data_IF_662694847400
#
_entry.id   IF_662694847400
#
_cell.length_a   1.000
_cell.length_b   1.000
_cell.length_c   1.000
_cell.angle_alpha   90.00
_cell.angle_beta   90.00
_cell.angle_gamma   90.00
#
_symmetry.space_group_name_H-M   'P 1'
#
loop_
_entity.id
_entity.type
_entity.pdbx_description
1 polymer ?
#
# COMPACT_ATOMS: atom_id res chain seq x y z
N UNK A 1 53.38 -18.76 18.66
CA UNK A 1 52.58 -17.23 17.93
C UNK A 1 52.40 -17.39 16.34
N UNK A 2 51.31 -17.68 16.33
CA UNK A 2 51.18 -17.97 14.71
C UNK A 2 51.58 -16.72 13.85
N UNK A 3 52.35 -17.24 12.57
CA UNK A 3 53.21 -15.95 11.86
C UNK A 3 51.52 -15.33 11.29
N UNK A 4 51.89 -14.05 11.73
CA UNK A 4 51.05 -12.88 10.75
C UNK A 4 51.00 -13.47 8.96
N UNK A 5 49.69 -14.07 8.89
CA UNK A 5 50.05 -13.94 7.30
C UNK A 5 49.58 -12.66 6.72
N UNK A 6 50.35 -12.14 6.14
CA UNK A 6 51.00 -10.62 5.25
C UNK A 6 50.95 -10.72 3.96
N UNK A 7 49.45 -10.42 3.55
CA UNK A 7 49.83 -10.04 2.18
C UNK A 7 48.75 -11.69 1.61
N UNK A 8 47.83 -12.17 0.88
CA UNK A 8 46.92 -12.96 0.08
C UNK A 8 46.92 -12.51 -0.93
N UNK A 9 46.91 -11.53 -1.70
CA UNK A 9 46.67 -10.77 -2.44
C UNK A 9 48.07 -9.89 -3.53
N UNK A 10 48.05 -10.10 -4.49
CA UNK A 10 49.19 -9.07 -5.70
C UNK A 10 48.77 -8.47 -6.78
N UNK A 11 49.02 -6.65 -7.09
CA UNK A 11 48.66 -6.48 -8.13
C UNK A 11 50.07 -7.10 -8.94
N UNK A 12 49.82 -7.15 -10.38
CA UNK A 12 50.50 -7.72 -11.46
C UNK A 12 50.31 -6.91 -12.89
N UNK A 13 51.11 -6.95 -13.70
CA UNK A 13 50.36 -6.28 -15.01
C UNK A 13 50.90 -7.71 -15.87
N UNK A 14 50.04 -7.95 -16.84
CA UNK A 14 50.02 -9.51 -18.23
C UNK A 14 51.26 -8.46 -18.98
N UNK A 15 52.54 -9.57 -19.45
CA UNK A 15 53.07 -9.47 -20.76
C UNK A 15 52.09 -8.78 -21.69
N UNK A 16 52.35 -7.21 -22.38
CA UNK A 16 51.52 -6.95 -23.89
C UNK A 16 50.18 -6.05 -22.93
N UNK A 17 49.97 -5.56 -21.81
CA UNK A 17 49.02 -4.93 -21.39
C UNK A 17 49.58 -3.77 -20.49
N UNK A 18 49.23 -2.86 -20.53
CA UNK A 18 49.16 -1.43 -19.55
C UNK A 18 48.32 -1.38 -18.69
N UNK A 19 47.23 -2.77 -18.72
CA UNK A 19 46.27 -2.77 -17.65
C UNK A 19 47.04 -3.37 -16.10
N UNK A 20 46.53 -2.84 -15.12
CA UNK A 20 46.98 -3.45 -13.92
C UNK A 20 46.09 -4.99 -13.24
N UNK A 21 46.21 -5.95 -12.85
CA UNK A 21 45.35 -6.65 -12.37
C UNK A 21 45.71 -7.12 -11.53
N UNK A 22 44.75 -7.89 -10.51
CA UNK A 22 44.68 -8.52 -9.23
C UNK A 22 44.61 -9.65 -9.00
N UNK A 23 45.08 -10.01 -7.99
CA UNK A 23 45.72 -11.61 -7.86
C UNK A 23 45.19 -11.53 -6.42
N UNK A 24 44.53 -12.49 -5.68
CA UNK A 24 44.02 -12.96 -4.38
C UNK A 24 43.29 -14.24 -4.44
N UNK A 25 43.46 -14.58 -3.01
CA UNK A 25 43.03 -15.69 -2.23
C UNK A 25 41.12 -15.44 -2.15
N UNK A 26 40.02 -15.99 -2.43
CA UNK A 26 39.02 -15.84 -2.25
C UNK A 26 39.09 -16.98 -0.59
N UNK A 27 37.98 -16.70 0.44
CA UNK A 27 37.41 -17.35 1.57
C UNK A 27 38.00 -18.90 1.37
N UNK A 28 37.34 -19.60 0.57
CA UNK A 28 37.87 -21.21 0.21
C UNK A 28 38.89 -21.25 -0.39
N UNK A 29 39.89 -20.32 -0.37
CA UNK A 29 41.55 -20.71 -0.69
C UNK A 29 41.70 -20.60 -2.18
N UNK A 30 40.61 -20.28 -3.30
CA UNK A 30 40.70 -20.37 -4.19
C UNK A 30 41.07 -19.00 -4.89
N UNK A 31 42.45 -19.28 -5.69
CA UNK A 31 42.91 -18.24 -6.62
C UNK A 31 41.80 -17.37 -7.68
N UNK A 32 41.65 -15.90 -7.20
CA UNK A 32 41.03 -15.27 -7.97
C UNK A 32 41.99 -14.69 -8.57
N UNK A 33 41.33 -13.92 -10.19
CA UNK A 33 42.61 -12.93 -10.93
C UNK A 33 41.26 -12.24 -11.47
N UNK A 34 41.41 -10.86 -11.42
CA UNK A 34 40.54 -9.58 -11.94
C UNK A 34 40.78 -8.70 -12.64
N UNK A 35 40.48 -8.03 -13.72
CA UNK A 35 41.02 -6.87 -14.25
C UNK A 35 40.62 -5.35 -13.30
N UNK A 36 41.69 -4.91 -13.26
CA UNK A 36 41.32 -3.55 -12.93
C UNK A 36 40.51 -2.50 -13.42
N UNK A 37 40.60 -3.06 -15.01
CA UNK A 37 40.42 -1.90 -16.00
C UNK A 37 41.26 -0.77 -15.78
N UNK A 38 42.38 -0.25 -15.07
CA UNK A 38 42.81 1.14 -15.25
C UNK A 38 44.35 0.69 -15.31
N UNK A 39 44.96 1.75 -15.70
CA UNK A 39 46.32 1.68 -16.00
C UNK A 39 47.27 2.46 -14.78
N UNK A 40 46.41 2.78 -13.43
CA UNK A 40 46.62 3.55 -12.43
C UNK A 40 47.16 2.48 -11.23
N UNK A 41 47.75 2.35 -11.03
CA UNK A 41 48.79 1.21 -9.60
C UNK A 41 47.90 1.83 -8.44
N UNK A 42 47.39 3.02 -8.24
CA UNK A 42 47.15 3.40 -6.63
C UNK A 42 45.50 3.08 -6.70
N UNK A 43 45.08 2.82 -7.77
CA UNK A 43 43.39 2.28 -8.43
C UNK A 43 43.32 0.61 -8.33
N UNK A 44 44.71 0.10 -9.06
CA UNK A 44 44.80 -1.31 -8.22
C UNK A 44 44.80 -1.61 -7.23
N UNK A 45 45.86 -1.04 -6.27
CA UNK A 45 45.84 -1.53 -5.21
C UNK A 45 44.39 -1.15 -4.14
N UNK A 46 44.01 0.21 -4.62
CA UNK A 46 42.30 0.60 -3.61
C UNK A 46 41.62 -0.61 -4.03
N UNK A 47 41.53 -1.16 -5.19
CA UNK A 47 40.32 -2.60 -5.49
C UNK A 47 40.92 -3.61 -5.20
N UNK A 48 42.10 -3.96 -4.88
CA UNK A 48 42.95 -5.19 -3.91
C UNK A 48 42.26 -5.18 -2.79
N UNK A 49 42.18 -3.93 -2.06
CA UNK A 49 41.60 -3.93 -0.73
C UNK A 49 40.59 -3.80 -0.56
N UNK A 50 40.05 -3.69 -1.32
CA UNK A 50 38.29 -3.56 -1.25
C UNK A 50 37.90 -4.81 -1.63
N UNK A 51 38.55 -5.71 -2.30
CA UNK A 51 38.65 -7.41 -2.40
C UNK A 51 38.71 -8.34 -1.24
N UNK A 52 39.89 -7.87 -0.70
CA UNK A 52 40.43 -8.04 0.73
C UNK A 52 39.10 -8.14 1.58
N UNK A 53 38.76 -6.66 2.00
CA UNK A 53 38.12 -6.27 2.51
C UNK A 53 36.99 -7.14 2.51
N UNK A 54 35.90 -7.02 1.32
CA UNK A 54 35.00 -7.80 0.56
C UNK A 54 34.84 -9.35 1.19
N UNK A 55 36.61 -9.82 1.21
CA UNK A 55 36.57 -11.24 1.67
C UNK A 55 36.34 -11.27 3.15
N UNK A 56 36.98 -10.57 3.58
CA UNK A 56 36.84 -11.07 5.33
C UNK A 56 35.67 -10.51 5.87
N UNK A 57 34.92 -9.69 5.38
CA UNK A 57 33.56 -9.79 5.91
C UNK A 57 32.77 -10.70 5.24
N UNK A 58 32.96 -11.37 4.44
CA UNK A 58 32.07 -12.54 3.91
C UNK A 58 31.01 -11.75 2.41
N UNK A 59 31.83 -10.91 1.93
CA UNK A 59 30.55 -9.98 1.27
C UNK A 59 31.12 -10.31 -0.26
N UNK A 60 32.59 -11.13 -0.74
CA UNK A 60 32.97 -10.72 -1.48
C UNK A 60 32.10 -11.53 -2.91
N UNK A 61 31.60 -12.66 -2.64
CA UNK A 61 30.48 -13.30 -3.60
C UNK A 61 29.39 -11.95 -3.74
N UNK A 62 28.77 -11.60 -2.89
CA UNK A 62 27.20 -10.56 -3.38
C UNK A 62 28.10 -9.33 -4.20
N UNK A 63 29.20 -8.70 -3.72
CA UNK A 63 29.85 -7.59 -4.59
C UNK A 63 29.94 -8.07 -5.87
N UNK A 64 30.67 -9.34 -5.99
CA UNK A 64 30.84 -9.88 -7.55
C UNK A 64 29.58 -10.16 -8.28
N UNK A 65 28.07 -10.61 -8.16
CA UNK A 65 27.03 -10.76 -8.40
C UNK A 65 26.66 -9.61 -8.34
N UNK A 66 26.41 -8.47 -7.92
CA UNK A 66 26.07 -6.97 -7.88
C UNK A 66 26.69 -6.44 -8.97
N UNK A 67 27.93 -6.52 -9.20
CA UNK A 67 28.86 -5.97 -10.40
C UNK A 67 28.46 -6.51 -11.69
N UNK A 68 28.57 -8.28 -11.49
CA UNK A 68 27.70 -7.97 -13.07
C UNK A 68 26.53 -8.55 -13.82
N UNK A 69 25.88 -7.85 -12.60
CA UNK A 69 24.60 -7.71 -12.78
C UNK A 69 23.85 -6.09 -13.28
N UNK A 70 22.96 -5.79 -14.28
CA UNK A 70 22.79 -4.96 -14.78
C UNK A 70 21.32 -4.22 -14.06
N UNK A 71 20.32 -2.79 -13.54
CA UNK A 71 19.45 -3.19 -13.21
C UNK A 71 18.20 -3.24 -14.04
N UNK A 72 18.76 -3.63 -15.59
CA UNK A 72 17.90 -3.92 -16.50
C UNK A 72 17.50 -5.79 -16.34
N UNK A 73 18.60 -6.19 -15.87
CA UNK A 73 18.75 -7.76 -15.80
C UNK A 73 18.10 -7.78 -14.83
N UNK A 74 18.06 -7.38 -13.78
CA UNK A 74 17.61 -7.68 -12.24
C UNK A 74 16.22 -7.18 -12.48
N UNK A 75 15.84 -6.54 -12.91
CA UNK A 75 14.39 -5.99 -13.37
C UNK A 75 13.48 -6.90 -13.70
N UNK A 76 13.94 -7.47 -14.66
CA UNK A 76 13.26 -8.64 -15.50
C UNK A 76 13.04 -9.64 -14.89
N UNK A 77 14.24 -10.66 -13.92
CA UNK A 77 14.60 -11.63 -12.77
C UNK A 77 13.62 -11.04 -11.75
N UNK A 78 13.48 -9.65 -10.96
CA UNK A 78 12.45 -9.24 -10.21
C UNK A 78 10.85 -9.62 -10.72
N UNK A 79 10.55 -9.17 -12.00
CA UNK A 79 9.12 -9.13 -12.66
C UNK A 79 8.35 -10.24 -12.76
N UNK A 80 9.93 -10.90 -13.38
CA UNK A 80 9.16 -12.90 -13.25
C UNK A 80 8.99 -13.66 -12.08
N UNK A 81 10.30 -13.57 -11.25
CA UNK A 81 10.15 -14.38 -10.23
C UNK A 81 9.51 -13.85 -8.80
N UNK A 82 9.01 -12.36 -8.84
CA UNK A 82 8.51 -12.12 -7.69
C UNK A 82 7.71 -10.85 -7.29
N UNK A 83 7.32 -10.64 -9.07
CA UNK A 83 6.16 -9.75 -9.37
C UNK A 83 5.12 -10.68 -9.81
N UNK A 84 5.61 -11.78 -10.86
CA UNK A 84 4.36 -12.42 -11.94
C UNK A 84 3.00 -12.81 -11.09
N UNK A 85 1.38 -13.35 -11.36
CA UNK A 85 0.90 -14.00 -10.53
C UNK A 85 1.11 -15.41 -10.90
N UNK A 86 1.11 -16.27 -9.88
CA UNK A 86 0.08 -16.28 -8.76
C UNK A 86 0.87 -15.61 -7.24
N UNK A 87 2.50 -14.97 -7.44
CA UNK A 87 2.93 -14.55 -6.43
C UNK A 87 2.81 -13.15 -6.13
N UNK A 88 1.99 -12.45 -6.69
CA UNK A 88 1.56 -10.99 -6.54
C UNK A 88 -0.05 -11.07 -7.42
N UNK A 89 -0.99 -10.13 -6.81
CA UNK A 89 -1.83 -9.79 -7.73
C UNK A 89 -2.03 -8.83 -8.87
N UNK A 90 -2.34 -9.52 -10.04
CA UNK A 90 -2.72 -8.79 -11.53
C UNK A 90 -2.00 -7.44 -11.63
N UNK A 91 -2.96 -6.59 -10.42
CA UNK A 91 -2.74 -5.52 -10.80
C UNK A 91 -1.32 -4.68 -9.68
N UNK A 92 -1.13 -5.69 -8.94
CA UNK A 92 0.17 -5.25 -8.33
C UNK A 92 1.33 -5.10 -9.49
N UNK A 93 1.16 -6.19 -10.33
CA UNK A 93 2.28 -6.93 -11.49
C UNK A 93 2.50 -5.77 -11.72
N UNK A 94 1.11 -5.11 -12.61
CA UNK A 94 0.96 -4.15 -13.48
C UNK A 94 1.63 -2.56 -13.07
N UNK A 95 1.51 -2.48 -12.23
CA UNK A 95 2.05 -1.08 -11.20
C UNK A 95 3.64 -1.41 -11.27
N UNK A 96 4.29 -2.71 -11.15
CA UNK A 96 5.60 -2.96 -10.72
C UNK A 96 5.96 -2.68 -12.22
N UNK A 97 4.93 -2.98 -12.93
CA UNK A 97 5.86 -3.48 -14.70
C UNK A 97 5.84 -1.57 -15.07
N UNK A 98 4.80 -0.68 -14.70
CA UNK A 98 5.24 0.26 -15.19
C UNK A 98 6.20 1.40 -14.99
N UNK A 99 6.13 1.00 -13.18
CA UNK A 99 7.37 1.76 -12.47
C UNK A 99 9.14 1.22 -13.25
N UNK A 100 8.72 0.09 -13.21
CA UNK A 100 10.07 -1.16 -13.65
C UNK A 100 10.39 -0.29 -15.03
N UNK A 101 9.33 0.19 -15.95
CA UNK A 101 9.80 1.05 -17.15
C UNK A 101 10.63 1.80 -17.54
N UNK A 102 10.29 3.32 -15.85
CA UNK A 102 11.11 4.18 -15.81
C UNK A 102 11.97 4.00 -15.27
N UNK A 103 12.54 3.20 -14.47
CA UNK A 103 13.11 2.62 -13.55
C UNK A 103 14.16 2.24 -14.70
N UNK A 104 14.58 1.62 -15.36
CA UNK A 104 15.24 0.96 -16.64
C UNK A 104 15.37 1.50 -17.32
N UNK A 105 14.54 2.75 -17.76
CA UNK A 105 14.92 3.95 -18.87
C UNK A 105 16.24 5.25 -17.70
N UNK A 106 15.91 4.71 -16.54
CA UNK A 106 16.90 5.80 -15.60
C UNK A 106 17.97 4.93 -15.67
N UNK A 107 18.02 3.79 -15.24
CA UNK A 107 19.92 3.18 -14.95
C UNK A 107 19.31 1.89 -15.05
N UNK A 108 18.59 1.46 -16.31
CA UNK A 108 18.98 0.23 -17.01
C UNK A 108 20.39 -0.16 -17.36
N UNK A 109 21.11 0.18 -17.69
CA UNK A 109 22.46 0.09 -18.34
C UNK A 109 23.80 0.41 -16.80
N UNK A 110 23.11 0.37 -15.43
CA UNK A 110 23.79 1.00 -14.66
C UNK A 110 24.05 -0.85 -13.92
N UNK A 111 25.20 -0.63 -13.05
CA UNK A 111 24.99 -1.99 -12.17
C UNK A 111 24.66 -2.11 -11.12
N UNK A 112 24.42 -2.86 -10.45
CA UNK A 112 23.35 -2.70 -9.12
C UNK A 112 24.44 -2.32 -8.35
N UNK A 113 25.81 -2.13 -8.34
CA UNK A 113 26.86 -2.12 -7.31
C UNK A 113 27.05 -0.69 -7.46
N UNK A 114 26.58 0.19 -8.34
CA UNK A 114 27.06 1.49 -8.67
C UNK A 114 25.54 2.45 -8.44
N UNK A 115 24.30 1.73 -8.34
CA UNK A 115 23.53 2.61 -7.84
C UNK A 115 23.58 3.12 -6.34
N UNK A 116 23.50 4.29 -6.38
CA UNK A 116 24.28 5.46 -4.59
C UNK A 116 22.96 5.59 -4.68
N UNK A 117 22.51 5.85 -3.47
CA UNK A 117 21.21 7.23 -2.46
C UNK A 117 21.58 8.40 -3.57
N UNK A 118 22.14 9.08 -3.35
CA UNK A 118 22.22 10.13 -4.40
C UNK A 118 21.70 10.10 -5.72
N UNK A 119 22.51 9.18 -6.62
CA UNK A 119 21.81 8.48 -7.85
C UNK A 119 20.28 8.62 -8.14
N UNK A 120 19.32 8.09 -6.86
CA UNK A 120 18.42 7.39 -6.97
C UNK A 120 17.44 9.30 -6.59
N UNK A 121 17.59 9.83 -5.72
CA UNK A 121 17.32 11.11 -4.96
C UNK A 121 16.92 11.79 -6.15
N UNK A 122 18.44 12.02 -7.11
CA UNK A 122 18.36 13.12 -8.80
C UNK A 122 17.51 12.21 -9.37
N UNK A 123 17.47 10.91 -9.79
CA UNK A 123 16.32 10.18 -10.26
C UNK A 123 14.73 10.98 -10.04
N UNK A 124 14.86 10.94 -8.36
CA UNK A 124 13.26 11.53 -7.88
C UNK A 124 12.79 13.18 -8.21
N UNK A 125 14.14 13.88 -7.80
CA UNK A 125 13.68 15.18 -8.65
C UNK A 125 13.38 15.03 -9.58
N UNK A 126 13.76 14.67 -11.15
CA UNK A 126 14.33 14.92 -12.12
C UNK A 126 12.64 14.57 -12.59
N UNK A 127 11.81 12.73 -12.21
CA UNK A 127 11.14 12.76 -12.26
C UNK A 127 9.61 13.62 -11.89
N UNK A 128 9.93 14.53 -10.54
CA UNK A 128 8.76 15.08 -9.95
C UNK A 128 8.47 16.30 -11.12
N UNK A 129 9.50 16.50 -11.76
CA UNK A 129 9.44 17.68 -12.91
C UNK A 129 8.65 17.28 -14.17
N UNK A 130 8.81 16.27 -14.28
CA UNK A 130 8.33 15.60 -15.26
C UNK A 130 6.71 15.84 -15.79
N UNK A 131 5.76 16.08 -17.19
CA UNK A 131 4.72 15.95 -17.21
C UNK A 131 4.17 14.38 -17.51
N UNK A 132 3.05 14.57 -17.23
CA UNK A 132 1.86 13.70 -17.52
C UNK A 132 2.47 13.28 -19.65
N UNK A 133 2.35 12.49 -19.94
CA UNK A 133 2.45 12.15 -21.18
C UNK A 133 1.14 10.84 -21.71
N UNK A 134 -0.05 11.51 -22.18
CA UNK A 134 -1.08 10.24 -22.72
C UNK A 134 -0.87 10.20 -23.98
N UNK A 135 -0.54 9.02 -24.68
CA UNK A 135 -0.86 8.38 -25.77
C UNK A 135 -2.59 8.55 -26.70
N UNK A 136 -2.50 9.53 -27.46
CA UNK A 136 -4.26 9.32 -27.76
C UNK A 136 -4.28 9.28 -29.67
N UNK A 137 -5.00 8.75 -29.78
CA UNK A 137 -5.30 8.47 -31.24
C UNK A 137 -4.77 9.70 -32.39
N UNK A 138 -4.59 10.95 -31.64
CA UNK A 138 -4.24 11.89 -32.53
C UNK A 138 -2.54 12.55 -32.24
N UNK A 139 -1.76 11.72 -31.32
CA UNK A 139 -0.54 11.73 -31.18
C UNK A 139 -0.44 11.51 -29.21
N UNK A 140 0.85 12.20 -28.60
CA UNK A 140 1.17 12.95 -27.51
C UNK A 140 0.46 13.78 -27.03
N UNK A 141 -0.31 13.55 -25.79
CA UNK A 141 -1.06 15.03 -25.07
C UNK A 141 -0.04 15.27 -23.46
N UNK A 142 0.54 16.20 -23.72
CA UNK A 142 1.23 16.71 -22.40
C UNK A 142 -0.26 16.85 -21.16
N UNK A 143 0.15 16.81 -19.81
CA UNK A 143 -1.02 16.92 -19.20
C UNK A 143 -0.06 17.92 -18.21
N UNK A 144 -0.61 17.80 -16.91
CA UNK A 144 0.16 18.64 -16.04
C UNK A 144 1.32 17.68 -15.16
N UNK A 145 2.13 18.37 -14.38
CA UNK A 145 3.49 17.64 -13.77
C UNK A 145 2.73 16.58 -12.83
N UNK A 146 3.57 14.96 -12.79
CA UNK A 146 3.57 13.87 -12.03
C UNK A 146 3.36 14.07 -10.85
N UNK A 147 2.31 13.70 -10.41
CA UNK A 147 1.86 13.54 -9.10
C UNK A 147 2.75 13.45 -7.49
N UNK A 148 3.52 13.52 -7.05
CA UNK A 148 4.48 13.22 -5.79
C UNK A 148 4.39 11.63 -5.32
N UNK A 149 2.78 11.39 -5.59
CA UNK A 149 2.61 9.88 -4.83
C UNK A 149 2.63 8.81 -6.04
N UNK A 150 2.46 9.31 -7.72
CA UNK A 150 2.81 8.53 -8.50
C UNK A 150 4.45 8.23 -8.46
N UNK A 151 5.45 9.32 -8.36
CA UNK A 151 6.71 9.15 -8.42
C UNK A 151 7.20 8.23 -7.10
N UNK A 152 6.39 8.64 -6.32
CA UNK A 152 6.66 7.60 -4.86
C UNK A 152 6.51 6.35 -4.74
N UNK A 153 5.45 5.97 -5.78
CA UNK A 153 5.05 4.74 -6.21
C UNK A 153 6.55 3.87 -6.91
N UNK A 154 7.21 4.82 -7.94
CA UNK A 154 8.01 4.36 -8.40
C UNK A 154 9.42 3.77 -7.21
N UNK A 155 9.25 4.69 -6.50
CA UNK A 155 10.54 4.64 -5.51
C UNK A 155 10.46 3.35 -4.66
N UNK A 156 8.96 3.27 -4.23
CA UNK A 156 8.46 1.90 -3.40
C UNK A 156 8.91 0.37 -3.96
N UNK A 157 8.74 0.35 -5.61
CA UNK A 157 8.93 -0.41 -6.62
C UNK A 157 10.19 -0.57 -6.06
N UNK A 158 11.34 0.14 -6.80
CA UNK A 158 12.67 0.00 -6.70
C UNK A 158 13.56 0.18 -5.38
N UNK A 159 12.50 0.21 -4.25
CA UNK A 159 13.12 -0.11 -2.85
C UNK A 159 12.60 -1.75 -2.96
N UNK A 160 11.57 -2.10 -2.76
CA UNK A 160 11.21 -3.84 -3.08
C UNK A 160 11.96 -4.69 -3.49
N UNK A 161 12.83 -4.25 -4.79
CA UNK A 161 13.16 -5.16 -6.10
C UNK A 161 14.96 -5.11 -5.44
N UNK A 162 15.19 -3.87 -4.80
CA UNK A 162 16.90 -4.07 -4.16
C UNK A 162 16.53 -4.63 -2.92
N UNK A 163 15.13 -4.56 -2.43
CA UNK A 163 15.62 -5.24 -0.98
C UNK A 163 15.54 -7.20 -1.39
N UNK A 164 14.80 -7.47 -2.42
CA UNK A 164 15.17 -8.70 -3.15
C UNK A 164 16.05 -9.21 -3.23
N UNK A 165 16.95 -8.07 -3.92
CA UNK A 165 18.57 -8.61 -4.40
C UNK A 165 19.61 -8.31 -3.24
N UNK A 166 19.00 -8.01 -2.18
CA UNK A 166 20.05 -8.18 -0.93
C UNK A 166 19.23 -9.39 -0.15
N UNK A 167 18.21 -9.88 -0.34
CA UNK A 167 17.72 -11.11 0.63
C UNK A 167 18.67 -12.16 -0.58
N UNK A 168 18.40 -12.12 -2.07
CA UNK A 168 19.33 -13.26 -2.56
C UNK A 168 20.65 -13.07 -2.44
N UNK A 169 21.18 -12.31 -1.61
CA UNK A 169 22.70 -12.19 -2.04
C UNK A 169 23.66 -11.78 -3.38
N UNK A 170 23.11 -10.52 -3.82
CA UNK A 170 23.35 -10.20 -5.01
C UNK A 170 23.72 -8.45 -4.79
N UNK A 171 23.05 -7.97 -3.70
CA UNK A 171 23.56 -6.85 -3.21
C UNK A 171 23.84 -7.02 -1.64
N UNK A 172 25.26 -6.16 -0.94
CA UNK A 172 25.13 -6.32 0.29
C UNK A 172 23.88 -5.54 0.84
N UNK A 173 23.66 -4.32 0.58
CA UNK A 173 22.75 -3.22 1.70
C UNK A 173 21.91 -2.76 0.10
N UNK A 174 20.47 -2.42 0.43
CA UNK A 174 20.02 -1.07 -0.40
C UNK A 174 20.01 0.55 -0.33
N UNK A 175 20.55 0.52 -1.41
CA UNK A 175 21.02 1.88 -1.41
C UNK A 175 19.48 2.64 -1.17
N UNK A 176 18.41 2.16 -1.32
CA UNK A 176 16.93 3.35 -1.41
C UNK A 176 16.87 3.20 0.14
N UNK A 177 17.73 2.74 1.37
CA UNK A 177 17.11 2.84 2.55
C UNK A 177 17.80 4.20 3.34
N UNK A 178 18.64 4.67 2.68
CA UNK A 178 18.84 6.78 2.91
C UNK A 178 18.70 7.23 2.21
N UNK A 179 17.48 7.04 1.23
CA UNK A 179 16.87 7.95 0.67
C UNK A 179 15.37 8.42 1.17
N UNK A 180 15.53 10.04 1.62
CA UNK A 180 14.32 10.20 1.51
C UNK A 180 13.71 10.95 0.39
N UNK A 181 12.38 10.90 0.79
CA UNK A 181 11.57 11.22 -0.66
C UNK A 181 11.18 12.86 -0.56
N UNK A 182 11.65 13.46 -1.62
CA UNK A 182 12.23 14.82 -1.86
C UNK A 182 10.75 16.51 -1.83
N UNK A 183 9.53 15.56 -1.64
CA UNK A 183 8.14 16.12 -1.20
C UNK A 183 7.77 15.67 -0.24
N UNK A 184 6.88 16.09 1.06
CA UNK A 184 5.76 15.22 1.94
C UNK A 184 4.72 14.77 0.56
N UNK A 185 5.01 13.61 0.69
CA UNK A 185 3.71 12.61 0.20
C UNK A 185 2.68 12.55 1.02
N UNK A 186 2.10 13.74 1.89
CA UNK A 186 0.87 13.61 2.31
C UNK A 186 -0.77 12.40 1.83
N UNK A 187 -0.16 11.85 2.23
CA UNK A 187 -1.03 10.27 2.06
C UNK A 187 -2.83 11.01 2.40
N UNK A 188 -2.75 12.20 2.50
CA UNK A 188 -3.94 12.61 3.46
C UNK A 188 -5.09 13.11 2.13
N UNK A 189 -5.39 11.83 1.36
CA UNK A 189 -6.37 11.78 1.00
C UNK A 189 -7.92 12.19 1.89
N UNK A 190 -8.35 13.35 2.24
CA UNK A 190 -9.62 13.40 3.37
C UNK A 190 -11.05 12.38 2.40
N UNK A 191 -11.21 11.71 2.74
CA UNK A 191 -12.50 10.91 1.82
C UNK A 191 -13.82 11.58 2.18
N UNK A 192 -14.83 11.83 1.05
CA UNK A 192 -15.49 12.81 1.26
C UNK A 192 -16.49 12.12 1.86
N UNK A 193 -16.92 13.11 2.72
CA UNK A 193 -18.04 13.05 3.77
C UNK A 193 -19.33 12.76 2.91
N UNK A 194 -20.21 12.31 2.75
CA UNK A 194 -21.89 12.41 1.77
C UNK A 194 -22.79 12.26 2.54
N UNK A 195 -23.59 13.72 2.90
CA UNK A 195 -24.34 13.81 3.59
C UNK A 195 -25.62 13.16 3.42
N UNK A 196 -26.88 12.55 4.11
CA UNK A 196 -28.05 12.44 3.82
C UNK A 196 -28.91 12.82 2.65
N UNK A 197 -28.56 14.19 2.74
CA UNK A 197 -29.53 15.00 1.46
C UNK A 197 -28.55 14.85 0.79
N UNK A 198 -27.25 14.87 0.13
CA UNK A 198 -26.24 15.00 -0.96
C UNK A 198 -26.30 12.82 -1.31
N UNK A 199 -26.89 12.04 -0.54
CA UNK A 199 -26.62 11.28 -1.02
C UNK A 199 -28.32 10.73 -2.12
N UNK A 200 -29.48 11.27 -1.24
CA UNK A 200 -30.56 11.13 -1.66
C UNK A 200 -30.52 11.95 -3.29
N UNK A 201 -29.92 13.44 -3.39
CA UNK A 201 -30.09 13.61 -4.68
C UNK A 201 -28.87 13.39 -5.23
N UNK A 202 -28.14 12.36 -4.77
CA UNK A 202 -27.12 11.98 -6.64
C UNK A 202 -27.81 10.40 -6.60
N UNK A 203 -28.95 9.55 -5.61
CA UNK A 203 -29.65 8.67 -5.57
C UNK A 203 -30.65 9.37 -7.00
N UNK A 204 -31.04 10.03 -7.00
CA UNK A 204 -32.10 10.72 -7.65
C UNK A 204 -31.91 11.27 -9.41
N UNK A 205 -30.43 11.19 -9.32
CA UNK A 205 -29.94 11.02 -10.94
C UNK A 205 -29.02 10.25 -10.86
N UNK A 206 -29.04 9.25 -10.68
CA UNK A 206 -28.56 7.62 -10.88
C UNK A 206 -29.17 6.73 -11.64
N UNK A 207 -28.91 5.90 -12.28
CA UNK A 207 -29.66 4.57 -13.02
C UNK A 207 -29.87 3.88 -11.85
N UNK A 208 -31.13 3.14 -11.77
CA UNK A 208 -31.77 2.31 -10.91
C UNK A 208 -30.54 0.82 -10.34
N UNK A 209 -29.73 0.45 -11.51
CA UNK A 209 -28.58 -0.60 -10.24
C UNK A 209 -27.62 0.57 -10.07
N UNK A 210 -27.43 2.12 -10.57
CA UNK A 210 -26.41 3.09 -9.79
C UNK A 210 -26.71 3.28 -8.30
N UNK A 211 -28.06 3.52 -8.09
CA UNK A 211 -29.09 3.66 -6.97
C UNK A 211 -28.75 2.54 -6.02
N UNK A 212 -28.98 1.25 -6.43
CA UNK A 212 -29.04 -0.22 -5.80
C UNK A 212 -27.62 -0.24 -5.02
N UNK A 213 -26.38 -0.11 -5.69
CA UNK A 213 -25.05 0.29 -5.78
C UNK A 213 -24.75 1.31 -4.35
N UNK A 214 -25.21 2.44 -4.44
CA UNK A 214 -24.93 3.54 -3.56
C UNK A 214 -25.56 3.20 -2.41
N UNK A 215 -27.26 2.50 -2.03
CA UNK A 215 -27.59 2.15 -1.13
C UNK A 215 -26.86 0.98 -0.53
N UNK A 216 -26.67 -0.10 -1.24
CA UNK A 216 -26.03 -1.59 -0.35
C UNK A 216 -24.67 -1.08 0.15
N UNK A 217 -24.06 0.40 -0.51
CA UNK A 217 -22.50 0.15 0.15
C UNK A 217 -22.92 1.12 1.35
N UNK A 218 -23.45 2.28 1.55
CA UNK A 218 -23.97 3.12 2.93
C UNK A 218 -24.58 2.22 4.04
N UNK A 219 -25.10 1.33 3.46
CA UNK A 219 -25.79 0.51 4.29
C UNK A 219 -25.14 -0.97 4.97
N UNK A 220 -23.98 -1.45 4.05
CA UNK A 220 -23.39 -3.00 4.21
C UNK A 220 -21.44 -2.58 4.30
N UNK A 221 -21.39 -1.06 3.59
CA UNK A 221 -19.62 -0.75 3.43
C UNK A 221 -19.45 -1.94 3.10
N UNK A 222 -19.54 -2.78 2.20
CA UNK A 222 -19.17 -3.56 0.77
C UNK A 222 -18.03 -2.78 0.32
N UNK A 223 -17.01 -3.38 -0.24
CA UNK A 223 -15.80 -2.89 -1.48
C UNK A 223 -16.66 -2.84 -2.79
N UNK A 224 -16.98 -1.69 -2.94
CA UNK A 224 -17.44 -1.73 -4.35
C UNK A 224 -16.70 -2.77 -5.52
N UNK A 225 -14.97 -2.56 -5.94
CA UNK A 225 -15.03 -3.11 -6.93
C UNK A 225 -14.64 -4.91 -6.37
N UNK A 226 -14.57 -5.05 -5.51
CA UNK A 226 -13.63 -6.21 -5.04
C UNK A 226 -14.77 -7.14 -4.60
N UNK A 227 -15.81 -6.50 -3.68
CA UNK A 227 -16.90 -7.57 -2.99
C UNK A 227 -18.41 -7.43 -3.91
N UNK A 228 -18.81 -6.04 -4.16
CA UNK A 228 -19.72 -6.08 -4.52
C UNK A 228 -19.80 -5.94 -6.19
N UNK A 229 -19.39 -5.63 -7.43
CA UNK A 229 -19.30 -5.79 -8.11
C UNK A 229 -19.36 -7.24 -9.09
N UNK A 230 -18.82 -7.80 -8.73
CA UNK A 230 -18.17 -9.80 -8.87
C UNK A 230 -19.09 -10.10 -7.91
N UNK A 231 -20.51 -9.54 -7.04
CA UNK A 231 -20.89 -10.65 -6.42
C UNK A 231 -21.96 -11.54 -7.12
N UNK A 232 -22.25 -13.06 -6.64
CA UNK A 232 -23.17 -13.44 -7.52
C UNK A 232 -24.07 -13.60 -6.39
N UNK A 233 -25.46 -13.65 -7.18
CA UNK A 233 -26.39 -13.75 -6.36
C UNK A 233 -26.98 -14.88 -5.38
N UNK A 234 -25.79 -16.45 -5.10
CA UNK A 234 -26.10 -17.21 -4.37
C UNK A 234 -25.28 -16.84 -3.17
N UNK A 235 -24.88 -15.76 -2.79
CA UNK A 235 -23.84 -15.28 -1.90
C UNK A 235 -24.92 -14.48 -1.03
N UNK A 236 -26.08 -14.02 -1.53
CA UNK A 236 -27.17 -13.47 -0.42
C UNK A 236 -28.20 -14.39 -0.05
N UNK A 237 -27.97 -14.45 1.67
CA UNK A 237 -29.23 -14.80 1.88
C UNK A 237 -30.26 -13.37 2.41
N UNK A 238 -31.83 -13.46 1.51
CA UNK A 238 -32.71 -12.91 1.96
C UNK A 238 -33.20 -13.01 3.34
N UNK A 239 -33.42 -14.35 3.15
CA UNK A 239 -33.95 -14.76 4.70
C UNK A 239 -33.83 -14.31 5.86
N UNK A 240 -31.96 -14.64 6.14
CA UNK A 240 -31.38 -14.44 7.29
C UNK A 240 -30.53 -13.31 7.04
N UNK A 241 -30.94 -12.67 6.17
CA UNK A 241 -30.45 -10.98 5.88
C UNK A 241 -28.76 -10.71 6.15
N UNK A 242 -28.31 -11.87 5.55
CA UNK A 242 -27.07 -11.92 5.32
C UNK A 242 -26.33 -11.86 4.21
N UNK A 243 -25.20 -11.35 3.90
CA UNK A 243 -24.32 -11.78 2.69
C UNK A 243 -22.68 -12.18 2.81
N UNK A 244 -22.76 -13.69 2.20
CA UNK A 244 -21.33 -14.26 2.57
C UNK A 244 -20.21 -13.23 1.41
N UNK A 245 -19.04 -13.06 1.81
CA UNK A 245 -17.79 -12.57 1.00
C UNK A 245 -16.68 -13.59 0.84
N UNK A 246 -16.93 -14.39 -0.26
CA UNK A 246 -15.97 -15.81 -0.21
C UNK A 246 -14.21 -15.01 -0.27
N UNK A 247 -14.59 -13.77 -1.19
CA UNK A 247 -12.99 -13.36 -1.69
C UNK A 247 -13.11 -11.91 -1.44
N UNK A 248 -12.02 -11.30 -0.41
CA UNK A 248 -11.76 -9.65 -0.67
C UNK A 248 -10.63 -9.61 -0.51
N UNK A 249 -9.89 -8.34 -0.64
CA UNK A 249 -8.48 -7.99 -0.70
C UNK A 249 -8.02 -8.36 0.32
N UNK A 250 -8.14 -8.16 1.79
CA UNK A 250 -7.54 -8.71 2.82
C UNK A 250 -8.02 -10.11 3.23
N UNK A 251 -7.22 -11.05 4.37
CA UNK A 251 -8.03 -12.29 4.89
C UNK A 251 -8.94 -11.60 5.41
N UNK A 252 -8.95 -11.10 6.30
CA UNK A 252 -9.98 -10.44 7.57
C UNK A 252 -11.25 -10.22 6.20
N UNK A 253 -11.01 -9.55 5.59
CA UNK A 253 -12.54 -9.18 4.65
C UNK A 253 -13.46 -10.55 4.26
N UNK A 254 -12.85 -11.59 4.34
CA UNK A 254 -13.78 -12.88 4.01
C UNK A 254 -14.76 -13.15 5.15
N UNK A 255 -15.84 -13.54 5.22
CA UNK A 255 -16.62 -13.28 5.60
C UNK A 255 -18.71 -12.83 5.61
N UNK A 256 -19.11 -13.27 6.77
CA UNK A 256 -20.83 -12.43 6.88
C UNK A 256 -20.73 -10.98 7.10
N UNK A 257 -21.45 -10.65 6.26
CA UNK A 257 -21.95 -9.53 6.49
C UNK A 257 -23.50 -9.18 6.58
N UNK A 258 -24.10 -8.68 7.72
CA UNK A 258 -25.09 -8.73 8.18
C UNK A 258 -25.86 -7.78 7.81
N UNK A 259 -27.15 -7.66 7.11
CA UNK A 259 -27.94 -6.66 6.11
C UNK A 259 -29.25 -5.79 6.99
N UNK A 260 -29.23 -4.45 6.77
CA UNK A 260 -30.46 -4.06 7.37
C UNK A 260 -31.53 -4.27 6.38
N UNK A 261 -32.71 -3.94 7.14
CA UNK A 261 -34.02 -3.51 6.23
C UNK A 261 -33.94 -2.93 4.70
N UNK A 262 -33.42 -2.36 4.79
CA UNK A 262 -32.70 -1.64 3.52
C UNK A 262 -32.09 -2.08 2.59
N UNK A 263 -31.19 -2.72 2.96
CA UNK A 263 -30.09 -3.28 2.17
C UNK A 263 -30.63 -4.76 1.85
N UNK A 264 -31.66 -5.65 2.57
CA UNK A 264 -32.58 -6.40 1.82
C UNK A 264 -32.97 -5.77 0.92
N UNK A 265 -34.08 -5.22 1.22
CA UNK A 265 -35.14 -4.75 0.02
C UNK A 265 -34.21 -4.26 -1.74
N UNK A 266 -33.10 -3.72 -1.02
CA UNK A 266 -32.38 -2.86 -2.08
C UNK A 266 -31.72 -4.09 -2.82
N UNK A 267 -31.17 -5.17 -2.08
CA UNK A 267 -30.67 -6.44 -2.74
C UNK A 267 -31.45 -7.58 -3.35
N UNK A 268 -33.45 -7.54 -2.83
CA UNK A 268 -34.23 -7.88 -3.37
C UNK A 268 -34.60 -7.00 -4.83
N UNK A 269 -34.73 -5.79 -5.53
CA UNK A 269 -34.50 -5.19 -5.97
C UNK A 269 -33.53 -5.13 -7.54
N UNK A 270 -32.35 -5.29 -6.58
CA UNK A 270 -30.94 -5.67 -7.66
C UNK A 270 -31.46 -6.82 -8.06
N UNK A 271 -31.67 -8.12 -7.43
CA UNK A 271 -32.03 -9.32 -8.28
C UNK A 271 -32.62 -9.35 -9.35
N UNK A 272 -33.89 -8.51 -8.93
CA UNK A 272 -35.07 -8.94 -10.06
C UNK A 272 -34.50 -7.86 -11.40
N UNK A 273 -33.75 -6.51 -11.20
CA UNK A 273 -33.17 -6.29 -12.05
C UNK A 273 -32.45 -6.92 -12.50
N UNK A 274 -31.33 -7.91 -12.48
CA UNK A 274 -30.82 -8.47 -12.32
C UNK A 274 -30.86 -9.86 -13.52
N UNK A 275 -31.75 -9.90 -13.47
CA UNK A 275 -32.78 -11.31 -14.26
C UNK A 275 -32.35 -12.93 -14.11
N UNK A 276 -31.84 -13.70 -15.40
CA UNK A 276 -31.53 -15.21 -14.57
C UNK A 276 -30.29 -15.48 -14.09
N UNK A 277 -29.42 -14.40 -14.60
CA UNK A 277 -27.94 -14.50 -14.91
C UNK A 277 -27.13 -14.77 -13.36
N UNK A 278 -26.04 -15.72 -12.84
CA UNK A 278 -25.38 -15.46 -11.86
C UNK A 278 -24.82 -14.38 -11.22
N UNK A 279 -24.68 -13.42 -11.92
CA UNK A 279 -24.31 -12.33 -10.54
C UNK A 279 -25.16 -11.18 -10.72
N UNK A 280 -24.77 -10.22 -9.48
CA UNK A 280 -25.68 -9.23 -9.25
C UNK A 280 -25.97 -8.01 -10.00
N UNK A 281 -24.84 -7.82 -10.74
CA UNK A 281 -24.78 -6.91 -11.87
C UNK A 281 -23.45 -7.38 -12.61
N UNK A 282 -24.85 -7.84 -13.68
CA UNK A 282 -24.58 -8.73 -14.74
C UNK A 282 -23.44 -7.57 -15.92
N UNK A 283 -22.96 -8.02 -16.67
CA UNK A 283 -22.45 -7.18 -17.55
C UNK A 283 -22.20 -8.29 -19.26
N UNK A 284 -22.80 -8.00 -19.94
CA UNK A 284 -21.97 -8.59 -21.69
C UNK A 284 -21.04 -7.80 -22.17
N UNK A 285 -20.43 -6.93 -21.95
CA UNK A 285 -19.50 -6.06 -22.43
C UNK A 285 -18.21 -6.41 -21.92
N UNK A 286 -18.28 -7.67 -20.59
CA UNK A 286 -16.70 -8.05 -19.81
C UNK A 286 -16.91 -9.41 -19.89
N UNK A 287 -15.81 -10.00 -20.35
CA UNK A 287 -15.34 -11.25 -20.13
C UNK A 287 -15.53 -12.50 -19.12
N UNK A 288 -15.91 -11.31 -18.49
CA UNK A 288 -16.22 -11.88 -16.42
C UNK A 288 -17.99 -12.01 -16.21
N UNK A 289 -18.81 -11.81 -16.95
CA UNK A 289 -19.82 -11.33 -16.67
C UNK A 289 -20.54 -10.79 -16.11
N UNK A 290 -19.56 -9.37 -15.13
CA UNK A 290 -20.23 -8.83 -14.60
C UNK A 290 -19.32 -7.64 -14.98
N UNK A 291 -19.81 -6.46 -13.95
CA UNK A 291 -19.58 -4.84 -14.24
C UNK A 291 -18.19 -5.27 -13.76
N UNK A 292 -17.19 -3.75 -14.09
CA UNK A 292 -15.90 -4.18 -13.64
C UNK A 292 -15.79 -2.61 -12.97
N UNK A 293 -15.81 -1.60 -13.59
CA UNK A 293 -16.00 -0.16 -13.59
C UNK A 293 -17.29 0.23 -13.45
N UNK A 294 -17.18 1.43 -12.28
CA UNK A 294 -18.54 2.79 -12.38
C UNK A 294 -18.38 4.17 -12.66
N UNK A 295 -16.33 4.34 -13.24
CA UNK A 295 -15.88 5.09 -13.29
C UNK A 295 -16.81 6.42 -13.94
N UNK A 296 -17.61 5.74 -15.49
CA UNK A 296 -18.01 7.21 -16.67
C UNK A 296 -19.83 7.10 -15.77
N UNK A 297 -20.21 6.58 -15.63
CA UNK A 297 -21.53 6.37 -15.06
C UNK A 297 -21.36 7.59 -13.72
N UNK A 298 -20.76 7.12 -12.44
CA UNK A 298 -20.26 7.66 -11.61
C UNK A 298 -20.23 9.34 -11.26
N UNK A 299 -19.44 9.43 -12.86
CA UNK A 299 -18.75 11.35 -12.70
C UNK A 299 -20.10 11.86 -13.75
N UNK A 300 -20.65 10.92 -14.65
CA UNK A 300 -21.91 11.92 -15.24
C UNK A 300 -23.49 11.76 -14.08
N UNK A 301 -23.17 11.03 -13.04
CA UNK A 301 -24.32 10.85 -12.36
C UNK A 301 -24.03 12.65 -11.09
N UNK A 302 -22.71 12.31 -10.62
CA UNK A 302 -21.97 13.50 -9.68
C UNK A 302 -22.70 14.88 -10.78
N UNK A 303 -21.96 14.78 -12.05
CA UNK A 303 -22.24 16.19 -12.83
C UNK A 303 -23.72 16.49 -12.99
N UNK A 304 -24.72 15.33 -12.96
CA UNK A 304 -25.92 15.86 -12.73
C UNK A 304 -26.45 16.16 -11.39
N UNK A 305 -26.23 15.75 -10.51
CA UNK A 305 -26.47 15.82 -9.23
C UNK A 305 -25.93 17.26 -8.89
N UNK A 306 -25.13 17.87 -9.54
CA UNK A 306 -24.26 19.20 -9.25
C UNK A 306 -23.05 18.98 -7.99
N UNK A 307 -22.69 17.79 -7.79
CA UNK A 307 -21.88 17.24 -6.80
C UNK A 307 -20.77 17.89 -7.34
N UNK A 308 -19.65 18.21 -6.26
CA UNK A 308 -18.25 17.76 -6.76
C UNK A 308 -18.21 16.48 -6.97
N UNK A 309 -16.59 16.07 -7.87
CA UNK A 309 -16.26 14.57 -7.79
C UNK A 309 -15.84 14.22 -6.61
N UNK A 310 -16.14 12.80 -5.99
CA UNK A 310 -15.72 12.41 -4.95
C UNK A 310 -15.50 10.85 -5.65
N UNK A 311 -14.43 9.81 -4.89
CA UNK A 311 -14.40 8.45 -5.30
C UNK A 311 -16.13 7.48 -5.05
N UNK A 312 -16.49 6.58 -5.46
CA UNK A 312 -17.86 5.97 -5.18
C UNK A 312 -17.20 4.84 -4.10
N UNK A 313 -15.88 4.31 -3.58
CA UNK A 313 -15.50 4.29 -2.20
C UNK A 313 -15.75 4.84 -1.00
N UNK A 314 -15.68 6.42 -1.22
CA UNK A 314 -16.24 6.97 -0.24
C UNK A 314 -17.17 7.09 0.68
N UNK A 315 -18.21 6.54 -0.31
CA UNK A 315 -19.32 6.09 0.32
C UNK A 315 -19.78 5.28 1.13
N UNK A 316 -18.38 3.74 1.65
CA UNK A 316 -18.05 3.00 2.54
C UNK A 316 -17.58 3.34 3.83
N UNK A 317 -17.03 4.97 3.21
CA UNK A 317 -16.48 6.14 4.54
C UNK A 317 -17.65 6.66 5.15
N UNK A 318 -18.91 7.07 5.03
CA UNK A 318 -20.13 7.42 4.74
C UNK A 318 -20.63 6.54 5.98
N UNK A 319 -20.82 5.24 5.21
CA UNK A 319 -20.68 4.00 6.34
C UNK A 319 -20.62 4.22 7.56
N UNK A 320 -18.89 4.07 7.63
CA UNK A 320 -17.74 3.96 8.95
C UNK A 320 -18.91 5.09 9.70
N UNK A 321 -18.60 6.35 9.01
CA UNK A 321 -18.77 7.49 9.87
C UNK A 321 -19.82 7.53 10.74
N UNK A 322 -21.23 7.24 9.85
CA UNK A 322 -22.77 7.03 10.06
C UNK A 322 -23.01 6.41 11.96
N UNK A 323 -21.84 5.13 11.67
CA UNK A 323 -22.05 3.96 12.67
C UNK A 323 -21.35 4.84 14.16
N UNK A 324 -20.35 5.41 13.64
CA UNK A 324 -19.62 6.21 14.51
C UNK A 324 -20.29 7.29 15.19
N UNK A 325 -20.84 7.80 14.27
CA UNK A 325 -21.86 9.17 15.18
C UNK A 325 -23.49 8.00 15.54
N UNK A 326 -23.66 7.22 15.27
CA UNK A 326 -24.49 6.38 16.04
C UNK A 326 -24.56 5.98 17.34
N UNK A 327 -22.88 5.93 17.69
CA UNK A 327 -22.72 5.44 18.95
C UNK A 327 -21.97 4.07 19.09
N UNK A 328 -22.02 3.41 17.71
CA UNK A 328 -21.36 1.89 17.98
C UNK A 328 -19.73 2.33 18.07
N UNK A 329 -19.16 1.38 18.90
CA UNK A 329 -17.41 1.19 19.14
C UNK A 329 -16.93 1.46 17.89
N UNK A 330 -15.70 1.81 18.05
CA UNK A 330 -14.62 1.45 16.74
C UNK A 330 -14.34 0.16 16.53
N UNK A 331 -14.56 -0.89 17.79
CA UNK A 331 -14.08 -2.68 17.85
C UNK A 331 -15.14 -2.78 16.80
N UNK A 332 -16.53 -2.44 17.24
CA UNK A 332 -17.67 -3.20 15.96
C UNK A 332 -17.59 -2.50 14.53
N UNK A 333 -17.58 -1.31 14.70
CA UNK A 333 -17.32 -0.38 13.29
C UNK A 333 -16.30 -1.51 12.61
N UNK A 334 -15.06 -1.06 13.11
CA UNK A 334 -13.78 -2.18 12.45
C UNK A 334 -14.14 -3.49 12.30
N UNK A 335 -14.80 -4.59 12.91
CA UNK A 335 -15.33 -5.67 12.28
C UNK A 335 -16.43 -5.83 11.14
N UNK A 336 -17.62 -5.06 10.98
CA UNK A 336 -18.71 -4.90 10.37
C UNK A 336 -17.72 -4.17 9.51
N UNK A 337 -16.80 -3.19 9.29
CA UNK A 337 -16.36 -3.19 7.87
C UNK A 337 -14.74 -4.50 7.57
N UNK A 338 -15.01 -5.49 8.07
CA UNK A 338 -13.87 -6.20 8.31
C UNK A 338 -12.48 -5.40 7.92
N UNK A 339 -12.13 -4.50 8.52
CA UNK A 339 -10.99 -4.53 8.58
C UNK A 339 -9.56 -4.77 9.89
N UNK A 340 -8.58 -5.20 9.17
CA UNK A 340 -7.50 -5.73 10.40
C UNK A 340 -7.31 -4.21 10.78
N UNK A 341 -7.52 -3.38 10.74
CA UNK A 341 -6.29 -2.04 11.36
C UNK A 341 -6.94 -1.06 11.72
N UNK A 342 -7.11 -0.82 12.80
CA UNK A 342 -7.95 0.44 14.13
C UNK A 342 -7.39 1.35 13.44
N UNK A 343 -6.15 1.49 12.94
CA UNK A 343 -5.87 3.13 11.85
C UNK A 343 -6.10 3.20 11.06
N UNK A 344 -6.37 2.12 9.78
CA UNK A 344 -7.08 2.36 8.74
C UNK A 344 -8.64 3.00 8.69
N UNK A 345 -9.60 2.94 10.19
CA UNK A 345 -10.80 2.96 10.30
C UNK A 345 -10.52 4.34 10.87
N UNK A 346 -9.67 4.70 11.48
CA UNK A 346 -9.42 6.09 11.91
C UNK A 346 -9.26 7.54 10.27
N UNK A 347 -8.96 6.86 9.67
CA UNK A 347 -9.09 7.90 8.45
C UNK A 347 -10.08 7.69 7.62
N UNK A 348 -10.83 7.07 8.12
CA UNK A 348 -12.06 6.47 7.26
C UNK A 348 -13.62 7.16 8.15
N UNK A 349 -13.78 7.41 9.35
CA UNK A 349 -14.20 7.15 10.64
C UNK A 349 -14.31 9.28 11.14
N UNK A 350 -14.62 9.89 10.29
CA UNK A 350 -14.31 11.67 10.35
C UNK A 350 -15.27 12.08 11.07
N UNK A 351 -15.03 12.09 12.10
CA UNK A 351 -16.56 13.25 12.93
C UNK A 351 -16.38 14.54 12.77
N UNK A 352 -17.50 14.82 11.93
CA UNK A 352 -17.97 16.64 11.84
C UNK A 352 -17.65 17.18 12.89
N UNK A 353 -17.83 18.60 12.71
CA UNK A 353 -16.82 19.57 14.07
C UNK A 353 -18.13 19.54 14.74
N UNK A 354 -19.49 19.57 14.15
CA UNK A 354 -20.68 19.63 14.65
C UNK A 354 -21.13 18.23 15.69
N UNK A 355 -20.41 16.94 15.30
CA UNK A 355 -20.17 15.92 16.22
C UNK A 355 -19.43 15.63 17.17
N UNK A 356 -18.50 16.30 17.44
CA UNK A 356 -17.72 16.71 18.24
C UNK A 356 -18.12 17.70 19.48
N UNK A 357 -19.07 18.55 19.27
CA UNK A 357 -19.45 19.28 19.32
C UNK A 357 -20.33 19.09 20.53
N UNK A 358 -21.68 18.19 20.25
CA UNK A 358 -22.28 17.37 20.50
C UNK A 358 -21.49 16.71 21.53
N UNK A 359 -20.23 15.69 21.21
CA UNK A 359 -19.22 14.59 22.29
C UNK A 359 -19.31 15.78 23.49
N UNK A 360 -18.67 17.23 23.09
CA UNK A 360 -18.19 17.95 24.12
C UNK A 360 -19.56 18.21 24.83
N UNK A 361 -20.88 18.38 24.37
CA UNK A 361 -22.07 18.66 25.08
C UNK A 361 -21.96 17.66 26.18
N UNK A 362 -22.02 16.12 26.12
CA UNK A 362 -21.61 15.64 27.17
C UNK A 362 -20.52 15.36 28.05
N UNK A 363 -19.53 15.99 27.89
CA UNK A 363 -18.45 15.99 28.83
C UNK A 363 -19.01 16.37 30.30
N UNK A 364 -18.80 15.43 31.15
CA UNK A 364 -18.79 15.24 32.52
C UNK A 364 -17.57 15.81 33.01
N UNK A 365 -18.12 16.91 33.66
CA UNK A 365 -16.94 18.08 34.43
C UNK A 365 -16.82 17.58 35.96
N UNK A 366 -17.22 16.40 36.47
CA UNK A 366 -17.44 16.46 38.24
C UNK A 366 -17.69 14.69 37.79
N UNK A 367 -16.78 14.48 36.65
CA UNK A 367 -16.48 12.77 36.30
C UNK A 367 -15.26 12.51 37.98
N UNK A 368 -15.52 11.54 38.76
CA UNK A 368 -14.24 11.29 39.32
C UNK A 368 -14.73 12.09 40.51
N UNK A 369 -15.42 13.04 40.60
CA UNK A 369 -15.69 13.86 42.04
C UNK A 369 -16.52 12.96 42.79
N UNK A 370 -15.82 12.92 44.38
CA UNK A 370 -16.89 12.04 45.07
C UNK A 370 -18.31 12.94 45.21
N UNK A 371 -19.50 12.82 45.29
CA UNK A 371 -20.78 13.69 45.44
C UNK A 371 -20.97 13.62 46.93
N UNK A 372 -20.34 12.72 47.50
CA UNK A 372 -20.21 12.78 49.21
C UNK A 372 -18.83 12.54 49.54
N UNK A 373 -18.53 13.39 51.02
CA UNK A 373 -17.05 13.03 51.48
C UNK A 373 -17.04 11.62 51.80
N UNK A 374 -16.15 10.76 52.33
CA UNK A 374 -16.51 9.89 53.13
C UNK A 374 -16.53 10.05 54.61
N UNK A 375 -17.79 9.55 54.77
CA UNK A 375 -17.95 9.35 56.01
C UNK A 375 -17.00 9.31 57.18
N UNK A 376 -16.38 9.75 58.00
CA UNK A 376 -15.53 9.32 58.73
C UNK A 376 -16.27 8.75 60.15
N UNK A 377 -16.41 7.16 59.84
CA UNK A 377 -16.65 6.43 60.61
C UNK A 377 -16.25 7.10 62.15
N UNK A 378 -16.53 7.62 62.59
CA UNK A 378 -15.83 7.36 64.20
C UNK A 378 -16.44 6.72 65.15
N UNK A 379 -16.12 5.37 64.88
CA UNK A 379 -16.51 4.58 66.41
C UNK A 379 -16.52 5.00 67.41
N UNK A 380 -17.64 4.94 67.82
CA UNK A 380 -18.07 5.70 69.30
C UNK A 380 -17.27 4.13 70.42
N UNK A 381 -16.98 3.92 70.45
CA UNK A 381 -16.08 2.64 71.43
C UNK A 381 -17.50 3.29 72.75
N UNK A 382 -18.16 2.05 73.03
CA UNK A 382 -19.33 2.38 73.82
C UNK A 382 -18.19 1.91 75.09
N UNK A 383 -17.73 2.43 76.18
CA UNK A 383 -17.06 2.08 77.22
C UNK A 383 -18.25 1.46 78.24
N UNK A 384 -18.43 0.08 78.22
CA UNK A 384 -19.13 -0.82 78.91
C UNK A 384 -18.70 -0.59 80.82
N UNK A 385 -19.72 0.29 81.51
CA UNK A 385 -19.53 0.76 82.96
C UNK A 385 -19.48 -0.76 83.43
N UNK A 386 -18.66 -1.29 83.99
CA UNK A 386 -18.49 -2.14 85.20
C UNK A 386 -19.51 -1.58 86.66
N UNK A 387 -20.24 -2.55 86.77
CA UNK A 387 -21.17 -2.27 88.37
C UNK A 387 -20.88 -3.41 88.91
N UNK A 388 -20.78 -3.25 90.04
CA UNK A 388 -20.54 -4.19 90.97
C UNK A 388 -21.11 -5.87 91.29
#
# INVERSE_FOLDING_TARGET
>A
MPKSRKYEGVVFRRKESNIWWIRYRDRNGNRRRESTLSEDWNEAQKKLRERLDARDNNVLDVVRKGESLSLNQWADCFLENYSKPPLRMEKTHEVNLRAAKHLKSAFGSSKLVDITADHIELYLRDRLRQRVRTRTSLGIKEGGVLKPATVHQELRVLRRMLNVAVRKRVLHANPCSGVEFPVAVKGLFRPHYVTWSEQQNIEAHAPNYLQNIIRIITETGLRVYKELLPMKKDQVDLENAVVWIPDSKTPNGIGEVPLTAIAVDTFRTQMAIAGEGQFLFPSELNATGHLKTLKCVWQKTLHRAKVSYFRIYDLRSAYATRLSAGGVADEWVTQLLRQGDSQVFKKYSQMKLQMKREALQKLERQANEMKTPFGTVSGTVAQSSRIN
#
